data_IF_141771117201
#
_entry.id   IF_141771117201
#
_cell.length_a   1.000
_cell.length_b   1.000
_cell.length_c   1.000
_cell.angle_alpha   90.00
_cell.angle_beta   90.00
_cell.angle_gamma   90.00
#
_symmetry.space_group_name_H-M   'P 1'
#
loop_
_entity.id
_entity.type
_entity.pdbx_description
1 polymer ?
#
# COMPACT_ATOMS: atom_id res chain seq x y z
N UNK A 1 -23.27 110.70 -36.90
CA UNK A 1 -22.77 112.25 -37.00
C UNK A 1 -23.19 113.08 -35.94
N UNK A 2 -24.62 113.23 -35.48
CA UNK A 2 -24.73 114.21 -34.53
C UNK A 2 -24.14 113.82 -32.74
N UNK A 3 -23.57 112.47 -32.18
CA UNK A 3 -23.23 112.23 -31.73
C UNK A 3 -21.68 112.79 -31.51
N UNK A 4 -21.29 112.93 -32.89
CA UNK A 4 -19.65 113.70 -32.86
C UNK A 4 -19.46 115.01 -32.80
N UNK A 5 -20.51 115.71 -33.18
CA UNK A 5 -20.43 116.97 -33.35
C UNK A 5 -21.22 117.64 -31.73
N UNK A 6 -21.15 116.71 -30.90
CA UNK A 6 -21.63 116.92 -29.65
C UNK A 6 -20.68 117.69 -28.73
N UNK A 7 -18.96 117.15 -28.77
CA UNK A 7 -17.89 117.37 -28.52
C UNK A 7 -16.58 118.18 -28.98
N UNK A 8 -16.94 119.23 -29.67
CA UNK A 8 -15.82 120.06 -30.21
C UNK A 8 -14.89 119.93 -31.14
N UNK A 9 -15.56 118.74 -32.34
CA UNK A 9 -15.55 118.19 -33.82
C UNK A 9 -14.69 117.19 -33.76
N UNK A 10 -14.71 116.74 -34.89
CA UNK A 10 -13.85 115.33 -35.08
C UNK A 10 -13.16 115.46 -36.68
N UNK A 11 -12.09 114.67 -36.59
CA UNK A 11 -11.44 114.12 -37.53
C UNK A 11 -11.21 112.55 -38.04
N UNK A 12 -11.81 111.95 -38.67
CA UNK A 12 -11.31 110.70 -38.94
C UNK A 12 -11.08 110.21 -40.96
N UNK A 13 -10.78 109.34 -41.06
CA UNK A 13 -10.34 108.89 -42.07
C UNK A 13 -10.80 106.81 -42.36
N UNK A 14 -12.08 107.52 -43.44
CA UNK A 14 -12.31 106.23 -44.24
C UNK A 14 -12.06 106.14 -45.47
N UNK A 15 -11.31 104.98 -45.52
CA UNK A 15 -10.57 104.57 -46.84
C UNK A 15 -9.70 105.69 -47.64
N UNK A 16 -9.63 106.50 -48.96
CA UNK A 16 -8.91 107.78 -48.91
C UNK A 16 -9.67 109.30 -48.91
N UNK A 17 -10.81 109.11 -47.96
CA UNK A 17 -11.16 110.69 -48.16
C UNK A 17 -11.25 110.65 -45.83
N UNK A 18 -10.48 112.01 -45.69
CA UNK A 18 -10.57 112.74 -44.52
C UNK A 18 -12.18 113.47 -44.07
N UNK A 19 -12.09 112.86 -43.42
CA UNK A 19 -13.73 113.48 -42.87
C UNK A 19 -13.61 114.45 -41.58
N UNK A 20 -13.39 115.53 -41.82
CA UNK A 20 -13.50 116.92 -40.80
C UNK A 20 -14.96 117.12 -40.38
N UNK A 21 -15.21 116.67 -39.29
CA UNK A 21 -16.37 117.35 -38.65
C UNK A 21 -16.35 118.07 -37.61
N UNK A 22 -16.80 119.74 -37.75
CA UNK A 22 -16.49 120.49 -37.52
C UNK A 22 -18.30 121.26 -37.04
N UNK A 23 -17.93 122.22 -35.41
CA UNK A 23 -19.50 123.22 -35.51
C UNK A 23 -18.95 124.27 -35.95
N UNK A 24 -19.78 125.07 -36.27
CA UNK A 24 -19.37 126.91 -36.46
C UNK A 24 -19.89 127.55 -35.22
N UNK A 25 -18.52 128.06 -34.56
CA UNK A 25 -18.47 129.01 -33.50
C UNK A 25 -19.56 130.12 -33.42
N UNK A 26 -20.13 130.64 -34.35
CA UNK A 26 -20.83 131.61 -34.63
C UNK A 26 -22.44 131.20 -34.95
N UNK A 27 -23.61 132.23 -34.60
CA UNK A 27 -25.35 131.38 -34.86
C UNK A 27 -25.71 130.50 -33.86
N UNK A 28 -26.65 129.77 -34.90
CA UNK A 28 -26.94 128.46 -34.60
C UNK A 28 -26.19 127.41 -33.77
N UNK A 29 -24.69 127.35 -33.97
CA UNK A 29 -23.75 126.45 -34.31
C UNK A 29 -24.09 124.97 -35.23
N UNK A 30 -24.62 125.16 -35.90
CA UNK A 30 -25.01 123.77 -36.95
C UNK A 30 -23.58 123.27 -36.79
N UNK A 31 -23.64 121.64 -37.16
CA UNK A 31 -22.62 121.12 -37.58
C UNK A 31 -22.50 121.43 -39.15
N UNK A 32 -21.09 121.30 -39.37
CA UNK A 32 -20.51 121.15 -40.21
C UNK A 32 -19.81 120.11 -40.82
N UNK A 33 -19.66 119.52 -41.86
CA UNK A 33 -18.53 117.70 -42.66
C UNK A 33 -17.81 118.70 -43.70
N UNK A 34 -17.26 118.22 -43.86
CA UNK A 34 -15.94 118.56 -44.84
C UNK A 34 -15.00 117.56 -44.83
N UNK A 35 -15.34 116.69 -46.19
CA UNK A 35 -14.59 116.05 -46.13
C UNK A 35 -14.00 116.39 -47.54
N UNK A 36 -12.21 115.90 -47.76
CA UNK A 36 -11.20 115.85 -48.35
C UNK A 36 -10.52 114.49 -48.75
N UNK A 37 -9.97 114.32 -49.55
CA UNK A 37 -9.47 113.25 -50.10
C UNK A 37 -8.22 113.06 -49.86
N UNK A 38 -7.61 112.20 -49.16
CA UNK A 38 -6.15 111.89 -49.17
C UNK A 38 -5.14 110.85 -50.13
N UNK A 39 -4.58 111.96 -50.78
CA UNK A 39 -3.91 111.00 -51.89
C UNK A 39 -2.84 110.11 -51.03
N UNK A 40 -2.51 108.76 -52.20
CA UNK A 40 -1.69 108.28 -51.56
C UNK A 40 -0.02 108.48 -51.61
N UNK A 41 0.37 108.27 -50.24
CA UNK A 41 1.46 109.00 -49.99
C UNK A 41 2.77 107.81 -50.89
N UNK A 42 3.60 109.12 -51.90
CA UNK A 42 4.61 108.03 -52.71
C UNK A 42 5.67 107.26 -52.07
N UNK A 43 5.70 107.83 -51.06
CA UNK A 43 6.66 107.16 -49.91
C UNK A 43 6.71 105.76 -49.21
N UNK A 44 5.34 105.43 -49.44
CA UNK A 44 4.91 104.03 -49.52
C UNK A 44 4.61 103.22 -50.03
N UNK A 45 4.66 103.54 -51.28
CA UNK A 45 4.21 102.87 -52.99
C UNK A 45 5.54 102.76 -53.71
N UNK A 46 6.62 103.80 -53.21
CA UNK A 46 7.55 103.11 -54.06
C UNK A 46 8.61 102.89 -53.00
N UNK A 47 8.86 101.57 -53.08
CA UNK A 47 9.46 101.20 -52.01
C UNK A 47 10.63 101.55 -52.87
N UNK A 48 11.30 102.16 -52.90
CA UNK A 48 13.39 101.92 -53.29
C UNK A 48 13.80 100.99 -52.85
N UNK A 49 13.72 99.78 -54.27
CA UNK A 49 14.11 98.52 -54.15
C UNK A 49 16.06 98.76 -53.93
N UNK A 50 16.17 97.71 -52.73
CA UNK A 50 17.60 98.12 -52.46
C UNK A 50 18.41 97.09 -53.77
N UNK A 51 19.39 97.93 -54.63
CA UNK A 51 19.67 97.14 -55.57
C UNK A 51 20.65 96.24 -54.81
N UNK A 52 21.55 96.28 -53.23
CA UNK A 52 22.29 95.23 -53.09
C UNK A 52 21.41 93.39 -53.16
N UNK A 53 19.87 94.06 -52.34
CA UNK A 53 19.34 92.69 -51.79
C UNK A 53 19.00 92.29 -53.45
N UNK A 54 19.12 92.82 -54.36
CA UNK A 54 18.17 92.11 -55.40
C UNK A 54 19.48 91.69 -56.37
N UNK A 55 20.51 92.02 -56.42
CA UNK A 55 22.08 91.71 -56.81
C UNK A 55 22.37 90.23 -56.08
N UNK A 56 22.11 90.56 -54.39
CA UNK A 56 22.31 88.80 -53.59
C UNK A 56 21.11 87.74 -54.02
N UNK A 57 19.71 88.00 -54.38
CA UNK A 57 18.47 87.15 -54.82
C UNK A 57 19.01 86.50 -56.17
N UNK A 58 20.06 87.78 -57.10
CA UNK A 58 20.08 86.95 -57.96
C UNK A 58 21.52 86.06 -58.36
N UNK A 59 22.31 86.37 -57.37
CA UNK A 59 23.33 85.51 -57.28
C UNK A 59 22.77 84.12 -56.91
N UNK A 60 21.94 84.21 -56.03
CA UNK A 60 21.37 82.80 -55.48
C UNK A 60 20.58 82.37 -56.39
N UNK A 61 19.79 82.88 -57.19
CA UNK A 61 19.36 82.43 -58.09
C UNK A 61 19.98 81.49 -59.17
N UNK A 62 21.33 82.31 -59.81
CA UNK A 62 21.82 81.91 -60.67
C UNK A 62 22.81 80.53 -59.97
N UNK A 63 23.55 80.30 -59.39
CA UNK A 63 24.16 79.38 -58.21
C UNK A 63 22.97 78.97 -58.25
N UNK A 64 21.49 78.64 -58.08
CA UNK A 64 20.62 77.39 -57.52
C UNK A 64 20.47 76.79 -58.94
N UNK A 65 20.67 77.40 -60.39
CA UNK A 65 20.43 77.19 -61.54
C UNK A 65 21.37 76.31 -62.16
N UNK A 66 22.94 76.97 -61.92
CA UNK A 66 24.41 76.33 -62.07
C UNK A 66 23.98 74.77 -61.36
N UNK A 67 23.48 74.44 -60.27
CA UNK A 67 23.67 72.81 -59.47
C UNK A 67 22.51 72.37 -60.06
N UNK A 68 21.28 73.00 -60.17
CA UNK A 68 20.11 72.23 -60.83
C UNK A 68 20.45 71.76 -62.26
N UNK A 69 21.49 71.89 -63.22
CA UNK A 69 22.13 72.18 -64.87
C UNK A 69 23.18 70.81 -64.39
N UNK A 70 23.76 70.80 -63.42
CA UNK A 70 25.16 70.21 -62.94
C UNK A 70 24.32 68.54 -62.33
N UNK A 71 23.50 68.74 -61.50
CA UNK A 71 23.23 67.59 -61.27
C UNK A 71 21.79 66.86 -62.35
N UNK A 72 20.95 67.54 -62.80
CA UNK A 72 20.51 67.20 -64.67
C UNK A 72 21.67 65.98 -65.36
N UNK A 73 22.91 66.95 -65.60
CA UNK A 73 23.64 66.06 -66.68
C UNK A 73 24.51 65.21 -65.47
N UNK A 74 24.91 64.97 -64.62
CA UNK A 74 24.85 63.75 -63.39
C UNK A 74 23.83 62.73 -63.45
N UNK A 75 22.38 62.98 -63.39
CA UNK A 75 21.37 62.53 -63.47
C UNK A 75 21.14 61.80 -64.90
N UNK A 76 21.77 62.02 -66.56
CA UNK A 76 21.77 61.53 -67.33
C UNK A 76 23.08 60.68 -67.77
N UNK A 77 23.83 61.04 -66.85
CA UNK A 77 25.17 60.38 -67.18
C UNK A 77 24.69 58.89 -66.42
N UNK A 78 24.77 58.92 -65.33
CA UNK A 78 23.60 57.62 -64.49
C UNK A 78 22.74 56.89 -65.48
N UNK A 79 21.56 57.56 -65.90
CA UNK A 79 20.64 56.51 -66.48
C UNK A 79 21.36 56.31 -67.85
N UNK A 80 22.00 56.91 -68.12
CA UNK A 80 22.71 56.07 -69.39
C UNK A 80 23.81 54.55 -69.27
N UNK A 81 24.47 54.92 -68.02
CA UNK A 81 25.15 54.09 -67.37
C UNK A 81 24.58 52.78 -66.62
N UNK A 82 22.99 52.93 -66.17
CA UNK A 82 21.87 51.84 -65.16
C UNK A 82 21.28 51.34 -66.86
N UNK A 83 21.14 52.29 -67.57
CA UNK A 83 20.27 51.71 -68.93
C UNK A 83 21.30 50.67 -69.68
N UNK A 84 22.97 50.52 -69.59
CA UNK A 84 23.77 49.95 -70.45
C UNK A 84 23.78 48.35 -69.04
N UNK A 85 23.78 48.38 -68.09
CA UNK A 85 23.97 47.63 -66.83
C UNK A 85 22.68 46.50 -67.35
N UNK A 86 21.79 47.52 -67.29
CA UNK A 86 20.50 46.74 -67.76
C UNK A 86 20.42 45.62 -68.77
N UNK A 87 20.98 46.22 -69.76
CA UNK A 87 20.84 45.46 -71.58
C UNK A 87 21.92 44.79 -71.17
N UNK A 88 23.09 44.94 -70.25
CA UNK A 88 24.14 43.31 -70.24
C UNK A 88 23.59 42.45 -69.49
N UNK A 89 23.05 42.69 -67.82
CA UNK A 89 22.01 42.04 -67.33
C UNK A 89 21.28 41.54 -67.80
N UNK A 90 20.17 42.23 -68.77
CA UNK A 90 19.55 41.34 -69.73
C UNK A 90 20.37 39.76 -70.58
N UNK A 91 20.87 40.26 -71.10
CA UNK A 91 22.29 39.65 -72.14
C UNK A 91 22.44 38.12 -71.27
N UNK A 92 23.36 38.53 -70.21
CA UNK A 92 23.45 37.78 -68.81
C UNK A 92 22.34 36.37 -68.69
N UNK A 93 21.48 37.03 -68.33
CA UNK A 93 20.44 36.45 -67.82
C UNK A 93 19.89 35.43 -68.73
N UNK A 94 19.87 35.89 -70.20
CA UNK A 94 19.19 35.25 -71.32
C UNK A 94 20.85 33.98 -71.51
N UNK A 95 21.59 34.22 -71.39
CA UNK A 95 22.89 32.87 -71.67
C UNK A 95 23.17 31.86 -70.59
N UNK A 96 22.53 32.60 -69.29
CA UNK A 96 22.32 31.49 -68.49
C UNK A 96 20.72 31.00 -68.11
N UNK A 97 20.01 31.06 -68.67
CA UNK A 97 18.77 30.30 -68.73
C UNK A 97 19.11 29.47 -69.90
N UNK A 98 19.90 29.81 -71.43
CA UNK A 98 20.01 28.81 -71.88
C UNK A 98 20.92 27.21 -71.90
N UNK A 99 21.96 27.64 -70.79
CA UNK A 99 22.93 27.40 -70.08
C UNK A 99 21.71 26.54 -68.83
N UNK A 100 21.08 26.76 -68.31
CA UNK A 100 20.13 25.72 -67.89
C UNK A 100 19.24 25.10 -68.31
N UNK A 101 18.96 25.34 -69.46
CA UNK A 101 18.00 24.50 -70.38
C UNK A 101 18.88 23.50 -70.89
N UNK A 102 19.94 23.77 -71.41
CA UNK A 102 20.95 22.79 -71.86
C UNK A 102 21.23 21.65 -70.54
N UNK A 103 21.76 22.05 -69.09
CA UNK A 103 21.85 21.55 -68.01
C UNK A 103 20.61 20.51 -67.88
N UNK A 104 19.49 21.20 -67.50
CA UNK A 104 17.87 20.23 -67.61
C UNK A 104 18.07 19.05 -68.39
N UNK A 105 18.21 19.26 -69.69
CA UNK A 105 18.37 18.43 -71.03
C UNK A 105 19.29 17.30 -71.11
N UNK A 106 20.46 17.32 -70.34
CA UNK A 106 21.73 16.66 -69.84
C UNK A 106 21.45 15.84 -68.92
N UNK A 107 20.92 15.90 -67.77
CA UNK A 107 20.60 15.68 -67.00
C UNK A 107 18.89 14.73 -67.35
N UNK A 108 18.14 15.30 -67.89
CA UNK A 108 16.90 14.08 -68.15
C UNK A 108 17.65 12.76 -68.90
N UNK A 109 18.67 13.38 -70.22
CA UNK A 109 18.96 12.23 -70.82
C UNK A 109 19.84 11.06 -69.91
N UNK A 110 20.57 11.39 -69.13
CA UNK A 110 21.55 10.91 -67.83
C UNK A 110 20.68 9.81 -67.07
N UNK A 111 19.32 10.68 -66.87
CA UNK A 111 18.40 9.64 -66.04
C UNK A 111 17.74 8.36 -66.93
N UNK A 112 17.50 9.06 -67.93
CA UNK A 112 16.94 8.02 -69.00
C UNK A 112 17.98 7.11 -69.28
N UNK A 113 19.18 7.18 -69.45
CA UNK A 113 20.27 6.28 -69.58
C UNK A 113 20.33 5.26 -68.85
N UNK A 114 20.61 6.11 -67.35
CA UNK A 114 20.41 5.10 -66.15
C UNK A 114 19.27 4.11 -65.67
N UNK A 115 18.47 4.59 -66.56
CA UNK A 115 16.88 3.83 -65.72
C UNK A 115 16.51 2.60 -66.90
N UNK A 116 17.34 3.16 -68.52
CA UNK A 116 17.92 2.26 -69.17
C UNK A 116 19.08 1.30 -69.03
N UNK A 117 19.74 1.34 -68.31
CA UNK A 117 20.71 0.72 -67.87
C UNK A 117 20.50 -0.52 -66.84
N UNK A 118 19.50 0.08 -65.64
CA UNK A 118 18.53 -0.67 -64.15
C UNK A 118 17.88 -1.54 -64.94
N UNK A 119 17.10 -1.26 -66.17
CA UNK A 119 16.25 -2.17 -66.61
C UNK A 119 16.85 -3.33 -67.21
N UNK A 120 18.44 -2.72 -68.45
CA UNK A 120 18.86 -3.94 -68.73
C UNK A 120 19.49 -4.99 -68.22
N UNK A 121 19.98 -4.59 -66.87
CA UNK A 121 20.49 -5.97 -65.61
C UNK A 121 19.74 -6.18 -65.34
N UNK A 122 18.46 -5.63 -65.01
CA UNK A 122 17.24 -6.58 -64.51
C UNK A 122 16.97 -7.62 -65.69
N UNK A 123 16.57 -7.34 -67.12
CA UNK A 123 16.76 -8.48 -68.12
C UNK A 123 17.30 -9.34 -67.98
N UNK A 124 18.84 -8.71 -68.26
CA UNK A 124 19.69 -9.72 -67.98
C UNK A 124 19.62 -11.22 -66.97
N UNK A 125 19.73 -10.49 -65.74
CA UNK A 125 19.43 -11.33 -64.53
C UNK A 125 17.85 -12.42 -64.50
N UNK A 126 17.16 -12.00 -64.83
CA UNK A 126 16.11 -12.61 -65.09
C UNK A 126 16.01 -13.59 -66.17
N UNK A 127 17.03 -13.22 -67.70
CA UNK A 127 17.49 -13.85 -68.54
C UNK A 127 18.48 -14.95 -67.59
N UNK A 128 19.64 -15.05 -66.76
CA UNK A 128 20.20 -15.77 -66.21
C UNK A 128 19.66 -16.87 -65.21
N UNK A 129 18.55 -16.17 -64.96
CA UNK A 129 17.71 -17.47 -64.26
C UNK A 129 16.99 -18.27 -64.79
N UNK A 130 16.52 -17.55 -65.96
CA UNK A 130 15.18 -18.69 -67.21
C UNK A 130 16.55 -19.82 -67.53
N UNK A 131 17.99 -19.47 -67.80
CA UNK A 131 18.88 -20.10 -68.65
C UNK A 131 19.20 -21.52 -67.28
N UNK A 132 19.33 -20.81 -66.15
CA UNK A 132 19.92 -22.06 -65.17
C UNK A 132 18.21 -22.29 -64.85
N UNK A 133 17.38 -22.02 -65.14
CA UNK A 133 15.99 -22.83 -64.62
C UNK A 133 16.03 -24.00 -64.56
N UNK A 134 15.90 -24.68 -63.50
CA UNK A 134 16.30 -26.41 -63.13
C UNK A 134 14.61 -27.06 -64.43
N UNK A 135 14.78 -28.16 -65.13
CA UNK A 135 13.97 -28.56 -65.67
C UNK A 135 12.41 -28.93 -64.75
N UNK A 136 11.44 -28.98 -64.77
CA UNK A 136 10.10 -28.28 -64.05
C UNK A 136 10.06 -30.07 -63.35
N UNK A 137 10.73 -31.26 -64.02
CA UNK A 137 10.49 -32.58 -63.36
C UNK A 137 11.84 -32.52 -62.30
N UNK A 138 12.47 -32.04 -61.86
CA UNK A 138 13.34 -31.94 -61.38
C UNK A 138 13.47 -31.32 -60.12
N UNK A 139 12.28 -29.92 -60.19
CA UNK A 139 11.53 -29.55 -58.97
C UNK A 139 10.51 -30.40 -58.50
N UNK A 140 9.62 -30.65 -59.29
CA UNK A 140 8.81 -31.74 -58.77
C UNK A 140 9.16 -32.99 -57.95
N UNK A 141 10.17 -33.37 -58.64
CA UNK A 141 10.77 -34.89 -57.61
C UNK A 141 11.59 -34.04 -56.08
N UNK A 142 12.19 -32.76 -56.36
CA UNK A 142 12.57 -32.20 -55.41
C UNK A 142 11.29 -31.66 -54.06
N UNK A 143 10.38 -31.31 -54.27
CA UNK A 143 9.24 -30.64 -53.61
C UNK A 143 8.50 -32.40 -53.61
N UNK A 144 8.32 -33.43 -54.01
CA UNK A 144 7.97 -34.76 -53.75
C UNK A 144 8.81 -35.17 -52.72
N UNK A 145 10.12 -35.08 -52.65
CA UNK A 145 11.36 -35.52 -51.56
C UNK A 145 11.09 -34.88 -50.46
N UNK A 146 10.57 -33.49 -50.40
CA UNK A 146 10.17 -32.75 -48.81
C UNK A 146 9.26 -33.29 -48.73
N UNK A 147 8.18 -33.30 -49.13
CA UNK A 147 6.71 -33.59 -49.17
C UNK A 147 6.92 -35.02 -48.29
N UNK A 148 7.51 -35.67 -49.11
CA UNK A 148 8.00 -37.22 -48.15
C UNK A 148 8.62 -37.12 -46.71
N UNK A 149 9.39 -36.26 -46.58
CA UNK A 149 10.42 -35.78 -45.48
C UNK A 149 9.54 -35.35 -44.57
N UNK A 150 8.22 -34.38 -44.84
CA UNK A 150 8.03 -33.46 -44.27
C UNK A 150 6.75 -34.40 -43.66
N UNK A 151 6.00 -36.11 -43.90
CA UNK A 151 5.33 -36.51 -43.96
C UNK A 151 5.98 -37.27 -42.77
N UNK A 152 6.89 -37.81 -43.02
CA UNK A 152 8.30 -38.84 -42.44
C UNK A 152 8.21 -38.47 -40.88
N UNK A 153 8.09 -37.47 -40.91
CA UNK A 153 8.70 -36.48 -39.55
C UNK A 153 7.27 -36.22 -38.97
N UNK A 154 5.86 -36.10 -39.41
CA UNK A 154 4.44 -35.94 -38.95
C UNK A 154 4.21 -37.50 -38.37
N UNK A 155 4.81 -38.72 -38.59
CA UNK A 155 4.47 -39.71 -38.44
C UNK A 155 5.44 -39.90 -37.32
N UNK A 156 6.50 -39.66 -36.81
CA UNK A 156 7.52 -39.62 -36.26
C UNK A 156 7.05 -38.62 -34.82
N UNK A 157 6.57 -37.51 -35.28
CA UNK A 157 6.18 -36.67 -34.28
C UNK A 157 4.45 -37.20 -33.45
N UNK A 158 3.64 -37.90 -34.45
CA UNK A 158 2.60 -38.70 -34.13
C UNK A 158 2.82 -39.73 -32.60
N UNK A 159 3.86 -40.85 -33.42
CA UNK A 159 4.43 -41.78 -32.35
C UNK A 159 4.57 -41.35 -31.48
N UNK A 160 5.46 -40.47 -31.45
CA UNK A 160 6.43 -39.66 -30.16
C UNK A 160 5.05 -39.41 -29.25
N UNK A 161 4.25 -38.85 -29.79
CA UNK A 161 3.25 -37.50 -29.29
C UNK A 161 2.49 -38.97 -28.31
N UNK A 162 1.91 -40.43 -28.94
CA UNK A 162 1.27 -41.28 -28.66
C UNK A 162 2.16 -42.06 -27.23
N UNK A 163 3.11 -42.44 -27.60
CA UNK A 163 3.86 -42.87 -26.76
C UNK A 163 4.32 -41.72 -25.14
N UNK A 164 4.29 -40.51 -25.50
CA UNK A 164 4.21 -39.92 -23.91
C UNK A 164 2.76 -39.58 -23.65
N UNK A 165 1.79 -39.75 -23.88
CA UNK A 165 0.64 -39.97 -23.40
C UNK A 165 0.26 -41.43 -22.95
N UNK A 166 0.70 -42.39 -23.10
CA UNK A 166 0.48 -43.70 -22.75
C UNK A 166 1.42 -43.46 -21.23
N UNK A 167 3.09 -43.02 -21.22
CA UNK A 167 3.80 -42.71 -20.31
C UNK A 167 3.27 -42.05 -19.10
N UNK A 168 2.90 -40.99 -19.47
CA UNK A 168 1.64 -40.08 -18.41
C UNK A 168 0.39 -40.80 -17.50
N UNK A 169 0.22 -41.29 -18.79
CA UNK A 169 -1.20 -42.23 -17.75
C UNK A 169 -0.78 -42.74 -17.14
N UNK A 170 0.04 -44.03 -17.53
CA UNK A 170 1.12 -44.76 -16.18
C UNK A 170 1.71 -43.60 -14.80
N UNK A 171 2.07 -42.74 -15.15
CA UNK A 171 2.74 -41.83 -14.12
C UNK A 171 1.60 -41.43 -13.11
N UNK A 172 0.26 -41.09 -13.45
CA UNK A 172 -0.98 -40.07 -13.10
C UNK A 172 -1.67 -41.49 -12.36
N UNK A 173 -1.43 -42.88 -12.73
CA UNK A 173 -2.27 -44.30 -12.09
C UNK A 173 -1.06 -44.45 -10.72
N UNK A 174 0.50 -44.17 -11.04
CA UNK A 174 1.05 -43.92 -9.63
C UNK A 174 0.96 -43.17 -8.83
N UNK A 175 0.88 -41.78 -9.31
CA UNK A 175 0.55 -40.84 -8.49
C UNK A 175 -1.05 -41.22 -7.53
N UNK A 176 -1.81 -41.66 -7.96
CA UNK A 176 -3.42 -41.75 -7.69
C UNK A 176 -2.85 -42.76 -6.55
N UNK A 177 -2.19 -43.91 -6.95
CA UNK A 177 -2.09 -44.79 -5.62
C UNK A 177 -1.33 -44.33 -4.19
N UNK A 178 -0.20 -43.44 -4.76
CA UNK A 178 0.25 -42.97 -3.73
C UNK A 178 -0.33 -42.05 -2.72
N UNK A 179 -1.47 -41.25 -3.83
CA UNK A 179 -2.29 -40.18 -3.23
C UNK A 179 -3.26 -40.94 -1.97
N UNK A 180 -4.12 -41.95 -2.37
CA UNK A 180 -4.91 -43.30 -1.89
C UNK A 180 -3.43 -43.47 -0.36
N UNK A 181 -2.78 -44.64 -0.71
CA UNK A 181 -1.79 -44.59 0.56
C UNK A 181 -1.55 -43.89 1.37
N UNK A 182 -1.52 -42.54 1.17
CA UNK A 182 -1.31 -41.25 2.25
C UNK A 182 -2.41 -40.83 2.41
N UNK A 183 -3.92 -40.67 1.99
CA UNK A 183 -5.19 -40.94 2.86
C UNK A 183 -5.06 -41.55 3.70
N UNK A 184 -4.97 -42.97 3.14
CA UNK A 184 -4.89 -44.10 3.95
C UNK A 184 -4.31 -43.98 5.57
N UNK A 185 -2.74 -43.78 5.28
CA UNK A 185 -1.68 -43.39 6.50
C UNK A 185 -2.35 -42.12 7.14
N UNK A 186 -2.70 -40.93 6.63
CA UNK A 186 -3.40 -40.31 7.51
C UNK A 186 -4.59 -40.45 8.33
N UNK A 187 -5.50 -41.36 7.68
CA UNK A 187 -6.55 -41.35 8.54
C UNK A 187 -6.27 -42.72 9.78
N UNK A 188 -5.36 -43.67 9.60
CA UNK A 188 -4.93 -44.30 10.28
C UNK A 188 -4.09 -43.67 11.37
N UNK A 189 -3.20 -42.92 11.09
CA UNK A 189 -2.85 -41.95 12.19
C UNK A 189 -4.05 -40.98 13.21
N UNK A 190 -4.75 -40.62 12.42
CA UNK A 190 -6.22 -39.68 12.84
C UNK A 190 -6.83 -41.00 14.09
N UNK A 191 -7.14 -41.90 13.47
CA UNK A 191 -7.62 -43.17 14.51
C UNK A 191 -6.47 -43.15 15.53
N UNK A 192 -5.28 -43.66 15.82
CA UNK A 192 -4.38 -43.88 16.49
C UNK A 192 -3.85 -42.65 17.34
N UNK A 193 -4.29 -41.63 17.23
CA UNK A 193 -3.97 -40.14 17.55
C UNK A 193 -5.64 -40.47 18.71
N UNK A 194 -6.35 -40.76 18.45
CA UNK A 194 -7.76 -41.03 19.03
C UNK A 194 -7.74 -41.75 20.49
N UNK A 195 -7.38 -42.97 19.90
CA UNK A 195 -6.85 -44.10 21.00
C UNK A 195 -6.42 -43.73 21.92
N UNK A 196 -4.93 -42.99 21.71
CA UNK A 196 -4.44 -43.12 22.48
C UNK A 196 -4.54 -41.93 23.44
N UNK A 197 -5.33 -40.84 23.23
CA UNK A 197 -5.88 -39.71 24.03
C UNK A 197 -7.10 -40.25 24.53
N UNK A 198 -7.98 -41.52 24.38
CA UNK A 198 -8.78 -41.72 24.92
C UNK A 198 -8.17 -42.49 26.31
N UNK A 199 -6.70 -43.27 26.00
CA UNK A 199 -6.09 -44.16 27.15
C UNK A 199 -5.56 -43.40 28.06
N UNK A 200 -4.60 -41.90 27.73
CA UNK A 200 -4.31 -41.20 28.40
C UNK A 200 -5.47 -40.58 29.23
N UNK A 201 -6.61 -40.13 28.92
CA UNK A 201 -7.81 -39.36 29.65
C UNK A 201 -7.91 -40.81 30.56
N UNK A 202 -8.04 -42.12 30.34
CA UNK A 202 -8.12 -43.39 31.19
C UNK A 202 -6.93 -43.20 32.44
N UNK A 203 -6.02 -43.22 31.64
CA UNK A 203 -5.08 -43.72 32.78
C UNK A 203 -4.44 -42.53 33.61
N UNK A 204 -5.39 -41.00 33.48
CA UNK A 204 -5.26 -39.84 34.23
C UNK A 204 -6.12 -40.15 35.34
N UNK A 205 -7.48 -40.74 34.67
CA UNK A 205 -8.62 -41.16 35.85
C UNK A 205 -7.96 -41.88 37.35
N UNK A 206 -7.73 -42.86 36.64
CA UNK A 206 -7.39 -44.46 37.23
C UNK A 206 -5.88 -43.88 38.36
N UNK A 207 -4.90 -42.84 37.73
CA UNK A 207 -4.08 -42.48 38.67
C UNK A 207 -4.53 -41.80 39.70
N UNK A 208 -5.25 -40.70 39.44
CA UNK A 208 -6.18 -39.77 40.30
C UNK A 208 -6.98 -40.42 41.02
N UNK A 209 -7.92 -41.56 41.50
CA UNK A 209 -7.84 -42.71 42.02
C UNK A 209 -7.55 -43.30 42.97
N UNK A 210 -6.27 -43.97 42.73
CA UNK A 210 -5.21 -44.59 43.06
C UNK A 210 -4.28 -43.76 43.66
N UNK A 211 -3.64 -42.38 43.78
CA UNK A 211 -3.71 -41.54 44.88
C UNK A 211 -4.77 -41.26 45.83
N UNK A 212 -6.06 -40.72 45.34
CA UNK A 212 -6.69 -40.56 46.59
C UNK A 212 -6.79 -41.85 47.31
N UNK A 213 -7.08 -43.29 47.14
CA UNK A 213 -7.15 -44.29 47.37
C UNK A 213 -5.78 -44.63 48.18
N UNK A 214 -4.64 -44.24 47.97
CA UNK A 214 -3.19 -44.45 48.24
C UNK A 214 -3.84 -43.39 49.70
N UNK A 215 -3.62 -42.08 49.59
CA UNK A 215 -4.13 -41.17 50.83
C UNK A 215 -4.56 -41.87 51.76
N UNK A 216 -6.29 -42.30 51.16
CA UNK A 216 -6.70 -42.96 52.52
C UNK A 216 -6.38 -43.83 53.20
N UNK A 217 -5.73 -44.76 52.40
CA UNK A 217 -4.93 -45.80 53.12
C UNK A 217 -4.18 -45.67 54.00
N UNK A 218 -2.85 -44.59 53.53
CA UNK A 218 -1.82 -44.29 54.59
C UNK A 218 -2.70 -43.58 55.81
N UNK A 219 -3.30 -42.76 55.53
CA UNK A 219 -4.53 -42.43 57.12
C UNK A 219 -5.11 -43.30 57.70
N UNK A 220 -5.90 -44.70 57.18
CA UNK A 220 -6.47 -45.69 58.26
C UNK A 220 -5.50 -46.52 58.49
N UNK A 221 -3.95 -46.43 57.94
CA UNK A 221 -2.93 -47.43 58.42
C UNK A 221 -2.45 -46.38 59.67
N UNK A 222 -1.81 -45.52 59.70
CA UNK A 222 -2.12 -44.49 60.49
C UNK A 222 -2.93 -44.62 62.28
N UNK A 223 -3.85 -44.52 61.69
CA UNK A 223 -5.12 -44.76 62.82
C UNK A 223 -5.17 -45.93 63.37
N UNK A 224 -4.96 -47.23 62.50
CA UNK A 224 -5.11 -48.47 62.99
C UNK A 224 -3.38 -48.70 63.44
N UNK A 225 -2.59 -48.02 63.22
CA UNK A 225 -0.67 -47.66 64.12
C UNK A 225 -1.22 -47.17 65.28
N UNK A 226 -2.10 -45.86 65.52
CA UNK A 226 -2.12 -45.23 66.84
C UNK A 226 -3.42 -45.99 67.67
N UNK A 227 -4.32 -46.74 67.61
CA UNK A 227 -5.11 -47.57 68.51
C UNK A 227 -4.49 -48.92 68.46
N UNK A 228 -3.25 -49.77 68.21
CA UNK A 228 -3.04 -50.29 68.46
C UNK A 228 -1.87 -50.32 69.92
N UNK A 229 -1.25 -49.24 69.35
CA UNK A 229 -0.60 -48.94 70.53
C UNK A 229 -1.10 -48.05 71.65
N UNK A 230 -1.95 -47.18 71.77
CA UNK A 230 -3.28 -47.51 72.79
C UNK A 230 -3.67 -47.93 73.04
N UNK A 231 -4.47 -49.32 72.32
CA UNK A 231 -4.52 -50.59 73.05
C UNK A 231 -3.25 -51.29 73.92
N UNK A 232 -2.23 -51.31 73.31
CA UNK A 232 -0.64 -51.78 74.05
C UNK A 232 -0.66 -51.16 75.05
N UNK A 233 -0.33 -49.87 74.86
CA UNK A 233 -0.32 -49.01 76.37
C UNK A 233 -1.44 -49.02 77.38
N UNK A 234 -2.62 -49.60 76.99
CA UNK A 234 -3.70 -49.78 78.29
C UNK A 234 -3.48 -50.81 78.35
N UNK A 235 -3.28 -52.09 78.01
CA UNK A 235 -3.58 -53.50 78.20
C UNK A 235 -1.71 -53.53 79.15
N UNK A 236 -0.62 -53.05 78.95
CA UNK A 236 -0.02 -52.69 79.70
C UNK A 236 0.27 -51.85 81.23
N UNK A 237 -0.80 -51.28 81.29
CA UNK A 237 -1.16 -50.55 82.53
C UNK A 237 -2.23 -51.36 83.62
N UNK A 238 -2.75 -52.49 82.80
CA UNK A 238 -3.51 -53.00 83.44
C UNK A 238 -3.06 -54.09 84.61
N UNK A 239 -4.30 -54.64 85.42
CA UNK A 239 -3.46 -55.69 86.64
C UNK A 239 -2.95 -57.39 85.89
N UNK A 240 -1.68 -57.74 86.44
CA UNK A 240 -1.40 -59.08 85.31
C UNK A 240 -2.24 -60.23 85.20
N UNK A 241 -3.24 -60.21 86.33
CA UNK A 241 -4.62 -60.72 86.18
C UNK A 241 -5.39 -60.74 84.81
N UNK A 242 -5.74 -59.35 84.32
CA UNK A 242 -6.36 -58.68 83.34
C UNK A 242 -5.71 -59.06 82.09
N UNK A 243 -4.52 -59.03 82.06
CA UNK A 243 -3.38 -59.10 81.09
C UNK A 243 -3.73 -60.97 80.55
N UNK A 244 -3.42 -61.72 81.64
CA UNK A 244 -3.35 -62.85 81.21
C UNK A 244 -4.63 -63.75 80.45
N UNK A 245 -6.22 -62.57 81.05
CA UNK A 245 -7.34 -63.40 80.60
C UNK A 245 -7.66 -62.82 78.79
N UNK A 246 -7.00 -61.75 79.02
CA UNK A 246 -6.74 -60.98 77.21
C UNK A 246 -6.00 -61.47 76.87
N UNK A 247 -4.97 -62.57 77.24
CA UNK A 247 -4.25 -63.42 76.47
C UNK A 247 -4.59 -64.68 76.47
N UNK A 248 -5.32 -65.21 77.40
CA UNK A 248 -6.01 -66.73 76.91
C UNK A 248 -7.29 -66.38 75.63
N UNK A 249 -7.85 -65.14 75.56
CA UNK A 249 -8.70 -64.83 74.70
C UNK A 249 -8.52 -64.72 73.32
N UNK A 250 -6.86 -63.91 73.34
CA UNK A 250 -6.55 -64.02 71.87
C UNK A 250 -5.91 -65.15 71.38
N UNK A 251 -5.54 -66.24 72.18
CA UNK A 251 -4.82 -67.47 72.06
C UNK A 251 -6.07 -68.26 71.40
N UNK A 252 -7.53 -67.95 72.14
CA UNK A 252 -8.40 -68.77 71.59
C UNK A 252 -8.74 -68.22 70.51
N UNK A 253 -8.55 -66.79 70.15
CA UNK A 253 -9.25 -66.60 68.95
C UNK A 253 -10.65 -65.73 68.86
N UNK A 254 -11.05 -65.70 70.05
CA UNK A 254 -11.87 -65.33 70.27
C UNK A 254 -12.30 -63.59 70.01
N UNK A 255 -11.43 -63.09 70.05
CA UNK A 255 -11.21 -61.43 69.92
C UNK A 255 -11.22 -61.22 68.30
N UNK A 256 -10.64 -61.83 67.27
CA UNK A 256 -10.41 -61.59 65.82
C UNK A 256 -11.90 -62.05 65.44
N UNK A 257 -12.68 -62.95 65.92
CA UNK A 257 -13.90 -64.01 65.70
C UNK A 257 -15.32 -62.88 66.15
N UNK A 258 -15.45 -62.03 67.01
CA UNK A 258 -16.23 -61.04 67.29
C UNK A 258 -16.34 -59.54 66.54
N UNK A 259 -17.43 -59.64 66.31
CA UNK A 259 -17.63 -57.91 65.63
C UNK A 259 -17.90 -56.97 66.25
N UNK A 260 -17.42 -55.26 65.35
CA UNK A 260 -17.53 -54.75 66.32
C UNK A 260 -18.37 -54.03 67.44
N UNK A 261 -20.27 -54.14 66.69
CA UNK A 261 -21.10 -54.75 67.45
C UNK A 261 -21.14 -55.06 68.71
N UNK A 262 -21.27 -56.28 68.48
CA UNK A 262 -20.45 -57.37 69.87
C UNK A 262 -19.81 -56.98 70.61
N UNK A 263 -18.52 -56.51 70.54
CA UNK A 263 -17.59 -55.26 70.93
C UNK A 263 -18.54 -54.39 72.15
N UNK A 264 -18.87 -53.42 71.37
CA UNK A 264 -19.75 -52.81 71.76
C UNK A 264 -20.72 -52.90 73.10
N UNK A 265 -21.65 -53.73 72.38
CA UNK A 265 -22.69 -54.08 73.43
C UNK A 265 -22.24 -54.78 74.74
N UNK A 266 -20.88 -55.40 74.46
CA UNK A 266 -20.60 -56.36 75.90
C UNK A 266 -19.48 -54.73 76.57
N UNK A 267 -19.05 -54.19 76.15
CA UNK A 267 -18.18 -52.72 76.58
C UNK A 267 -19.76 -52.08 77.40
N UNK A 268 -20.86 -52.33 76.59
CA UNK A 268 -21.97 -51.12 76.92
C UNK A 268 -22.23 -52.12 78.47
N UNK A 269 -22.63 -53.07 78.32
CA UNK A 269 -23.35 -54.04 79.17
C UNK A 269 -21.81 -54.14 80.78
N UNK A 270 -20.82 -54.14 80.47
CA UNK A 270 -19.59 -54.15 81.54
C UNK A 270 -19.54 -52.91 82.05
N UNK A 271 -19.89 -51.22 81.41
CA UNK A 271 -20.38 -50.17 81.64
C UNK A 271 -21.30 -50.15 83.04
N UNK A 272 -22.74 -50.64 82.56
CA UNK A 272 -23.60 -51.15 82.79
C UNK A 272 -23.73 -51.83 84.23
N UNK A 273 -23.15 -52.97 84.33
CA UNK A 273 -22.65 -53.90 85.66
C UNK A 273 -21.72 -53.18 86.50
N UNK A 274 -20.81 -52.34 85.57
CA UNK A 274 -20.09 -51.46 86.29
C UNK A 274 -20.21 -50.08 87.40
N UNK A 275 -21.33 -49.51 86.57
CA UNK A 275 -22.43 -48.20 87.02
C UNK A 275 -23.31 -49.07 88.07
N UNK A 276 -23.77 -50.23 88.34
CA UNK A 276 -24.94 -51.35 88.96
C UNK A 276 -23.89 -51.49 90.01
N UNK A 277 -22.45 -51.95 90.20
CA UNK A 277 -21.47 -52.10 91.19
C UNK A 277 -21.32 -51.13 92.04
N UNK A 278 -21.22 -49.97 91.15
CA UNK A 278 -21.47 -48.47 91.53
C UNK A 278 -22.04 -47.79 92.65
N UNK A 279 -23.56 -48.46 91.69
CA UNK A 279 -24.90 -47.88 92.14
C UNK A 279 -25.45 -48.54 93.67
N UNK A 280 -24.83 -50.32 93.80
CA UNK A 280 -25.00 -50.96 94.74
C UNK A 280 -24.74 -49.66 95.92
N UNK A 281 -26.17 -49.81 97.03
CA UNK A 281 -25.47 -49.07 98.23
C UNK A 281 -24.82 -49.63 98.91
N UNK A 282 -23.32 -48.56 99.46
CA UNK A 282 -22.52 -48.39 100.54
C UNK A 282 -22.80 -49.50 101.88
N UNK A 283 -24.55 -49.07 101.88
CA UNK A 283 -25.32 -49.85 103.31
C UNK A 283 -24.82 -51.40 103.26
N UNK A 284 -25.06 -52.05 101.83
CA UNK A 284 -25.50 -53.22 101.69
C UNK A 284 -23.63 -54.09 101.92
N UNK A 285 -22.28 -53.36 101.88
CA UNK A 285 -21.17 -53.97 102.13
C UNK A 285 -21.19 -53.76 103.19
N UNK A 286 -21.45 -52.56 103.74
CA UNK A 286 -21.16 -52.30 105.07
C UNK A 286 -22.01 -53.50 105.96
N UNK A 287 -23.47 -53.69 105.81
CA UNK A 287 -23.90 -54.74 106.71
C UNK A 287 -23.40 -55.96 106.24
N UNK A 288 -22.89 -56.54 105.23
CA UNK A 288 -22.35 -57.77 105.39
C UNK A 288 -21.25 -58.00 105.97
N UNK A 289 -20.36 -56.80 105.85
CA UNK A 289 -19.20 -56.71 107.11
C UNK A 289 -19.69 -56.61 108.46
N UNK A 290 -20.43 -55.97 109.01
CA UNK A 290 -21.47 -56.21 110.53
C UNK A 290 -21.56 -57.60 110.56
N UNK A 291 -22.60 -58.38 109.26
CA UNK A 291 -23.00 -59.33 109.77
C UNK A 291 -21.95 -60.71 109.96
N UNK A 292 -20.52 -60.38 109.38
CA UNK A 292 -19.40 -61.25 108.88
C UNK A 292 -18.50 -61.26 110.46
N UNK A 293 -18.59 -59.67 111.10
CA UNK A 293 -18.03 -59.53 112.64
C UNK A 293 -19.16 -59.84 113.75
N UNK A 294 -20.69 -60.12 113.42
CA UNK A 294 -21.15 -60.26 114.53
C UNK A 294 -21.80 -61.64 114.59
N UNK A 295 -21.29 -62.57 113.47
CA UNK A 295 -21.46 -63.94 113.45
C UNK A 295 -20.01 -65.04 114.30
N UNK A 296 -19.18 -64.04 114.26
CA UNK A 296 -17.72 -64.69 114.64
C UNK A 296 -18.10 -64.87 116.61
N UNK A 297 -18.72 -64.33 117.47
CA UNK A 297 -18.51 -64.46 118.98
C UNK A 297 -19.73 -65.26 119.04
N UNK A 298 -20.33 -66.48 118.70
CA UNK A 298 -20.88 -67.38 118.88
C UNK A 298 -21.04 -68.77 118.65
N UNK A 299 -19.57 -69.38 118.85
CA UNK A 299 -19.39 -70.81 118.53
C UNK A 299 -18.51 -71.07 119.47
N UNK A 300 -18.52 -71.65 120.91
CA UNK A 300 -18.00 -72.36 122.22
C UNK A 300 -17.21 -73.14 121.32
N UNK A 301 -15.85 -74.02 122.23
CA UNK A 301 -15.59 -75.35 122.23
C UNK A 301 -15.44 -75.36 123.92
N UNK A 302 -16.33 -76.04 124.06
CA UNK A 302 -15.85 -76.83 125.55
C UNK A 302 -15.66 -78.06 125.02
N UNK A 303 -14.94 -78.92 125.62
CA UNK A 303 -14.45 -80.34 126.44
C UNK A 303 -14.34 -81.52 124.77
N UNK A 304 -13.16 -82.15 125.34
CA UNK A 304 -13.13 -83.97 125.24
C UNK A 304 -12.46 -84.36 124.06
N UNK A 305 -10.71 -84.40 124.36
CA UNK A 305 -10.68 -85.90 125.28
C UNK A 305 -10.14 -87.37 124.05
N UNK A 306 -9.11 -88.00 124.69
CA UNK A 306 -8.91 -89.14 124.25
C UNK A 306 -8.35 -89.40 122.45
N UNK A 307 -7.81 -90.15 122.59
CA UNK A 307 -6.81 -91.09 122.82
C UNK A 307 -5.57 -91.31 122.23
N UNK A 308 -4.06 -90.99 123.28
CA UNK A 308 -3.21 -92.30 123.19
C UNK A 308 -3.12 -93.52 122.32
N UNK A 309 -2.11 -93.53 122.32
CA UNK A 309 -1.13 -94.85 121.86
C UNK A 309 -0.84 -95.01 119.90
N UNK A 310 0.64 -95.04 119.61
CA UNK A 310 1.17 -95.55 118.64
C UNK A 310 2.29 -94.87 118.52
#
# INVERSE_FOLDING_TARGET
MEMAARAGGLNYIIGRVKNDVTRSKYGKRLPQNRTSEIKQARSLVHTAVDPQVRNDLRAKLADAEENYRLVQEEEEKLSKEDNHIQIEGRAFKARNDDLEKRKRAVLDARKKIEAAQLRLQNEKKKLDKLLNAKPVDVERNNLKSELLKLAGQRVTNVQQYVRLMHESIKEQEKATLAGLEYLQVQANKEALEATCKEQKEAIEVAQANFVEISQKWKKIKEDSREKLRISKEKLDACDDEIRQKFQQLEEAGEIAAKSREEWEAELAQGQEELNMNMATNANVVEQYNKRKAEVRPHVLPWSSVLLTCG
#
